data_IF_761168896139
#
_entry.id   IF_761168896139
#
_cell.length_a   1.000
_cell.length_b   1.000
_cell.length_c   1.000
_cell.angle_alpha   90.00
_cell.angle_beta   90.00
_cell.angle_gamma   90.00
#
_symmetry.space_group_name_H-M   'P 1'
#
loop_
_entity.id
_entity.type
_entity.pdbx_description
1 polymer ?
#
# COMPACT_ATOMS: atom_id res chain seq x y z
N UNK A 1 -15.47 24.82 26.26
CA UNK A 1 -16.11 23.97 26.64
C UNK A 1 -16.37 22.51 26.37
N UNK A 2 -17.29 22.87 25.30
CA UNK A 2 -17.56 21.83 24.91
C UNK A 2 -17.21 20.66 23.96
N UNK A 3 -16.49 21.13 23.40
CA UNK A 3 -15.06 20.45 22.40
C UNK A 3 -14.42 19.52 23.15
N UNK A 4 -13.71 20.42 24.03
CA UNK A 4 -12.71 19.49 24.79
C UNK A 4 -13.78 18.30 25.71
N UNK A 5 -15.07 18.79 26.12
CA UNK A 5 -15.69 17.60 26.85
C UNK A 5 -16.33 16.15 25.20
N UNK A 6 -16.10 16.75 24.21
CA UNK A 6 -16.30 15.87 23.28
C UNK A 6 -15.34 15.24 23.10
N UNK A 7 -13.87 15.60 22.50
CA UNK A 7 -12.40 14.58 22.69
C UNK A 7 -12.11 13.85 23.87
N UNK A 8 -12.99 14.60 24.79
CA UNK A 8 -12.59 13.57 26.16
C UNK A 8 -13.44 12.36 25.92
N UNK A 9 -14.68 12.32 25.82
CA UNK A 9 -15.54 11.27 25.66
C UNK A 9 -14.60 10.68 24.45
N UNK A 10 -14.59 10.86 23.56
CA UNK A 10 -13.51 9.91 22.37
C UNK A 10 -12.68 9.31 22.58
N UNK A 11 -11.43 9.41 23.78
CA UNK A 11 -10.57 9.15 24.32
C UNK A 11 -10.95 8.18 25.47
N UNK A 12 -12.23 8.08 26.07
CA UNK A 12 -12.85 7.50 26.76
C UNK A 12 -13.66 6.15 26.00
N UNK A 13 -13.72 6.17 24.80
CA UNK A 13 -14.41 5.24 23.92
C UNK A 13 -13.07 4.38 22.92
N UNK A 14 -12.02 5.23 22.35
CA UNK A 14 -11.39 4.39 21.94
C UNK A 14 -9.56 4.35 22.71
N UNK A 15 -9.72 4.03 23.85
CA UNK A 15 -8.36 4.03 25.14
C UNK A 15 -7.86 3.34 24.11
N UNK A 16 -7.53 1.99 23.64
CA UNK A 16 -6.68 1.19 23.22
C UNK A 16 -6.10 2.04 21.69
N UNK A 17 -6.77 2.68 21.20
CA UNK A 17 -6.11 3.66 20.14
C UNK A 17 -5.31 4.64 20.66
N UNK A 18 -5.78 5.48 21.04
CA UNK A 18 -4.86 6.21 21.86
C UNK A 18 -3.74 6.12 22.55
N UNK A 19 -3.75 4.83 22.82
CA UNK A 19 -2.55 4.00 23.83
C UNK A 19 -1.60 4.33 22.55
N UNK A 20 -1.61 3.28 21.36
CA UNK A 20 -1.39 3.38 20.47
C UNK A 20 -0.61 4.50 19.14
N UNK A 21 -1.57 5.18 19.43
CA UNK A 21 -0.78 6.36 18.92
C UNK A 21 0.06 7.14 19.73
N UNK A 22 0.16 7.32 20.93
CA UNK A 22 0.46 7.80 22.05
C UNK A 22 2.35 6.84 22.13
N UNK A 23 1.91 5.38 21.74
CA UNK A 23 3.37 4.58 21.90
C UNK A 23 4.06 5.17 20.53
N UNK A 24 3.33 5.29 19.32
CA UNK A 24 3.67 5.85 18.08
C UNK A 24 4.42 6.95 18.31
N UNK A 25 4.08 8.27 18.75
CA UNK A 25 4.48 9.32 19.44
C UNK A 25 5.97 9.34 19.67
N UNK A 26 6.06 7.72 20.77
CA UNK A 26 6.83 7.89 21.81
C UNK A 26 8.22 7.61 21.41
N UNK A 27 7.70 6.71 20.46
CA UNK A 27 8.60 5.90 19.44
C UNK A 27 9.51 6.68 18.62
N UNK A 28 8.77 7.30 17.70
CA UNK A 28 9.17 8.49 17.26
C UNK A 28 10.18 9.48 17.57
N UNK A 29 9.63 9.97 18.51
CA UNK A 29 10.49 10.77 19.76
C UNK A 29 12.11 10.49 19.78
N UNK A 30 11.71 9.05 19.93
CA UNK A 30 13.11 8.20 20.48
C UNK A 30 13.85 8.43 19.23
N UNK A 31 13.46 7.79 18.05
CA UNK A 31 13.69 7.58 16.62
C UNK A 31 14.52 9.00 16.32
N UNK A 32 14.19 9.90 17.04
CA UNK A 32 14.77 11.23 16.15
C UNK A 32 16.00 11.50 17.01
N UNK A 33 16.29 10.95 18.26
CA UNK A 33 17.24 11.20 19.11
C UNK A 33 18.34 10.57 18.60
N UNK A 34 18.19 8.91 17.89
CA UNK A 34 18.80 7.54 17.79
C UNK A 34 18.71 7.11 16.52
N UNK A 35 19.23 8.42 15.74
CA UNK A 35 19.34 8.23 14.24
C UNK A 35 19.67 6.78 13.89
N UNK A 36 20.74 6.25 14.60
CA UNK A 36 21.31 4.58 14.20
C UNK A 36 20.75 3.30 13.92
N UNK A 37 19.40 4.14 15.27
CA UNK A 37 18.48 2.90 15.18
C UNK A 37 17.01 3.34 13.94
N UNK A 38 17.04 3.90 13.35
CA UNK A 38 15.76 4.16 12.56
C UNK A 38 15.61 3.23 11.88
N UNK A 39 16.53 2.12 11.54
CA UNK A 39 15.48 1.20 10.50
C UNK A 39 15.19 0.01 11.56
N UNK A 40 15.86 0.06 12.46
CA UNK A 40 15.39 -1.02 13.44
C UNK A 40 13.66 -0.80 14.03
N UNK A 41 13.77 0.60 14.03
CA UNK A 41 12.12 1.25 14.68
C UNK A 41 11.76 1.09 13.75
N UNK A 42 11.70 1.03 12.00
CA UNK A 42 10.61 1.17 11.62
C UNK A 42 9.33 0.26 11.49
N UNK A 43 10.28 -0.91 11.96
CA UNK A 43 9.30 -2.05 11.59
C UNK A 43 8.17 -1.78 13.10
N UNK A 44 8.20 -1.60 14.24
CA UNK A 44 7.69 -0.79 15.62
C UNK A 44 6.78 -0.05 14.68
N UNK A 45 6.98 1.10 13.68
CA UNK A 45 6.33 2.21 13.38
C UNK A 45 5.32 1.40 12.31
N UNK A 46 5.38 0.61 11.71
CA UNK A 46 4.10 0.03 10.46
C UNK A 46 3.69 -1.30 11.52
N UNK A 47 3.69 -1.74 12.51
CA UNK A 47 3.19 -2.35 13.09
C UNK A 47 1.88 -1.79 13.91
N UNK A 48 2.75 -0.29 14.54
CA UNK A 48 1.81 0.49 15.31
C UNK A 48 0.65 0.61 14.76
N UNK A 49 1.64 1.47 13.26
CA UNK A 49 0.10 2.31 12.27
C UNK A 49 -0.72 1.14 12.11
N UNK A 50 -0.25 -0.17 11.71
CA UNK A 50 -1.60 -1.45 11.10
C UNK A 50 -2.66 -2.27 12.65
N UNK A 51 -2.20 -1.64 13.57
CA UNK A 51 -3.03 -2.02 15.00
C UNK A 51 -4.02 -0.88 14.85
N UNK A 52 -3.66 0.11 14.54
CA UNK A 52 -4.76 1.03 14.68
C UNK A 52 -5.72 1.11 13.87
N UNK A 53 -6.35 0.94 12.92
CA UNK A 53 -7.67 0.06 12.79
C UNK A 53 -8.01 -0.82 12.80
N UNK A 54 -7.31 -2.26 13.74
CA UNK A 54 -7.65 -3.07 14.00
C UNK A 54 -8.39 -2.47 15.01
N UNK A 55 -7.92 -2.02 16.42
CA UNK A 55 -8.55 -1.32 17.29
C UNK A 55 -9.76 -0.57 17.10
N UNK A 56 -9.99 0.21 16.18
CA UNK A 56 -11.07 0.75 16.07
C UNK A 56 -12.37 -0.44 15.14
N UNK A 57 -12.28 -1.11 14.37
CA UNK A 57 -12.70 -2.03 14.42
C UNK A 57 -13.36 -3.40 14.93
N UNK A 58 -12.45 -3.37 15.94
CA UNK A 58 -13.28 -4.56 17.49
C UNK A 58 -14.02 -3.49 18.07
N UNK A 59 -13.70 -1.90 18.22
CA UNK A 59 -14.52 -0.96 18.75
C UNK A 59 -15.63 -0.69 18.21
N UNK A 60 -15.57 -1.00 16.96
CA UNK A 60 -17.38 -1.06 15.96
C UNK A 60 -17.87 -2.27 16.12
N UNK A 61 -17.03 -3.27 16.01
CA UNK A 61 -17.84 -4.29 16.17
C UNK A 61 -18.55 -4.93 17.00
N UNK A 62 -17.95 -4.44 18.24
CA UNK A 62 -18.70 -4.77 19.72
C UNK A 62 -19.79 -3.62 19.75
N UNK A 63 -19.66 -2.70 19.19
CA UNK A 63 -20.64 -1.28 19.64
C UNK A 63 -22.23 -2.02 18.92
N UNK A 64 -21.90 -2.40 17.36
CA UNK A 64 -22.71 -2.94 16.48
C UNK A 64 -23.53 -3.75 17.16
N UNK A 65 -22.82 -4.69 17.72
CA UNK A 65 -23.44 -5.82 18.35
C UNK A 65 -23.82 -6.09 20.00
N UNK A 66 -23.87 -4.51 20.72
CA UNK A 66 -23.88 -4.44 21.71
C UNK A 66 -23.14 -5.42 22.48
N UNK A 67 -21.69 -5.69 22.28
CA UNK A 67 -21.16 -6.95 23.14
C UNK A 67 -20.64 -5.99 24.32
N UNK A 68 -20.43 -7.20 25.51
CA UNK A 68 -20.15 -6.99 27.02
C UNK A 68 -18.67 -6.48 26.80
N UNK A 69 -18.38 -5.66 27.76
CA UNK A 69 -16.98 -5.58 28.40
C UNK A 69 -15.85 -5.84 27.76
N UNK A 70 -16.01 -7.13 28.63
CA UNK A 70 -15.16 -7.93 28.66
C UNK A 70 -14.46 -8.95 27.76
N UNK A 71 -15.26 -8.82 26.99
CA UNK A 71 -14.89 -9.21 25.15
C UNK A 71 -13.94 -8.34 24.88
N UNK A 72 -14.53 -7.17 24.74
CA UNK A 72 -13.98 -6.38 24.17
C UNK A 72 -12.50 -6.66 24.83
N UNK A 73 -11.75 -6.28 26.11
CA UNK A 73 -11.05 -6.20 26.98
C UNK A 73 -10.47 -7.23 26.05
N UNK A 74 -10.02 -8.76 25.97
CA UNK A 74 -10.06 -9.54 25.35
C UNK A 74 -9.14 -9.47 24.00
N UNK A 75 -10.56 -9.06 23.50
CA UNK A 75 -9.90 -8.71 22.16
C UNK A 75 -8.79 -8.16 21.27
N UNK A 76 -8.77 -6.80 22.80
CA UNK A 76 -7.63 -5.97 22.60
C UNK A 76 -6.35 -6.40 22.88
N UNK A 77 -6.34 -7.32 23.94
CA UNK A 77 -5.05 -8.00 24.36
C UNK A 77 -4.54 -8.99 23.72
N UNK A 78 -5.62 -9.80 23.10
CA UNK A 78 -5.16 -10.35 21.77
C UNK A 78 -4.55 -10.26 20.79
N UNK A 79 -5.05 -8.84 20.21
CA UNK A 79 -5.04 -8.02 18.84
C UNK A 79 -3.23 -7.83 19.50
N UNK A 80 -2.62 -7.37 20.67
CA UNK A 80 -1.71 -6.28 21.04
C UNK A 80 -0.59 -7.49 21.30
N UNK A 81 -1.23 -8.95 21.28
CA UNK A 81 -0.34 -10.06 21.85
C UNK A 81 0.06 -10.59 20.28
N UNK A 82 -0.44 -10.52 19.44
CA UNK A 82 -0.75 -10.91 17.71
C UNK A 82 0.32 -9.46 17.08
N UNK A 83 0.45 -8.18 17.79
CA UNK A 83 1.08 -7.35 17.06
C UNK A 83 2.81 -7.99 17.54
N UNK A 84 2.81 -7.72 19.05
CA UNK A 84 3.87 -8.46 19.57
C UNK A 84 4.60 -9.57 19.36
N UNK A 85 4.12 -10.45 19.15
CA UNK A 85 4.15 -11.57 18.39
C UNK A 85 5.03 -11.72 16.88
N UNK A 86 4.30 -10.93 16.04
CA UNK A 86 4.82 -10.55 14.88
C UNK A 86 6.30 -9.60 14.92
N UNK A 87 6.57 -8.36 15.44
CA UNK A 87 7.58 -8.16 16.05
C UNK A 87 8.85 -9.04 15.90
N UNK A 88 8.51 -10.05 16.65
CA UNK A 88 9.43 -11.22 16.66
C UNK A 88 10.24 -11.58 15.71
N UNK A 89 8.68 -12.27 15.12
CA UNK A 89 8.90 -12.67 13.47
C UNK A 89 9.41 -11.71 12.28
N UNK A 90 9.67 -10.42 12.50
CA UNK A 90 10.42 -9.49 11.45
C UNK A 90 11.96 -9.36 11.78
N UNK A 91 12.60 -9.63 10.44
CA UNK A 91 14.24 -9.46 10.37
C UNK A 91 14.02 -7.70 10.70
N UNK A 92 15.51 -7.79 11.25
CA UNK A 92 16.28 -6.67 11.93
C UNK A 92 16.43 -5.44 10.53
N UNK A 93 16.53 -6.29 9.80
CA UNK A 93 17.08 -5.18 8.24
C UNK A 93 16.04 -5.37 7.37
N UNK A 94 14.85 -4.36 7.39
CA UNK A 94 13.77 -4.41 6.34
C UNK A 94 14.56 -3.87 5.41
N UNK A 95 14.39 -4.22 3.82
CA UNK A 95 14.17 -3.93 2.55
C UNK A 95 12.71 -3.02 2.91
N UNK A 96 12.63 -1.83 2.87
CA UNK A 96 11.25 -0.96 2.60
C UNK A 96 10.58 -1.40 1.35
N UNK A 97 11.78 -1.65 0.09
CA UNK A 97 11.06 -1.59 -1.06
C UNK A 97 10.36 -2.63 -1.79
N UNK A 98 11.27 -4.06 -0.92
CA UNK A 98 10.45 -5.53 -0.72
C UNK A 98 9.54 -6.03 0.13
N UNK A 99 9.46 -4.92 1.36
CA UNK A 99 8.61 -5.29 2.58
C UNK A 99 6.85 -4.20 1.90
N UNK A 100 7.63 -3.26 1.47
CA UNK A 100 6.30 -2.66 0.97
C UNK A 100 5.34 -3.39 0.53
N UNK A 101 5.64 -4.68 -0.19
CA UNK A 101 5.00 -5.51 -1.36
C UNK A 101 4.20 -6.33 -0.24
N UNK A 102 3.98 -6.48 1.22
CA UNK A 102 3.59 -7.51 2.20
C UNK A 102 2.87 -6.14 3.20
N UNK A 103 3.53 -5.14 2.92
CA UNK A 103 2.53 -4.45 3.86
C UNK A 103 1.51 -3.17 3.50
N UNK A 104 1.60 -2.86 2.14
CA UNK A 104 0.61 -2.11 1.57
C UNK A 104 -0.53 -3.10 1.14
N UNK A 105 -0.67 -4.51 0.73
CA UNK A 105 -1.73 -4.94 1.03
C UNK A 105 -2.65 -5.63 2.22
N UNK A 106 -1.53 -6.09 3.27
CA UNK A 106 -1.88 -6.42 4.14
C UNK A 106 -2.79 -4.61 4.71
N UNK A 107 -2.37 -4.06 4.96
CA UNK A 107 -2.76 -2.76 5.54
C UNK A 107 -3.86 -2.10 5.09
N UNK A 108 -3.82 -2.37 3.47
CA UNK A 108 -5.55 -1.99 2.53
C UNK A 108 -6.24 -3.40 3.02
N UNK A 109 -6.10 -4.32 4.07
CA UNK A 109 -6.80 -5.04 4.35
C UNK A 109 -7.49 -4.57 5.83
N UNK A 110 -6.59 -4.01 6.71
CA UNK A 110 -6.60 -3.68 7.73
C UNK A 110 -7.59 -2.43 8.04
N UNK A 111 -7.16 -1.44 6.83
CA UNK A 111 -7.63 -0.23 7.05
C UNK A 111 -9.34 -0.28 6.19
N UNK A 112 -9.41 -1.17 5.44
CA UNK A 112 -10.61 -1.52 5.41
C UNK A 112 -11.66 -2.30 6.40
N UNK A 113 -10.77 -2.98 7.37
CA UNK A 113 -11.81 -3.40 8.82
C UNK A 113 -13.03 -2.52 9.31
N UNK A 114 -12.91 -1.51 10.00
CA UNK A 114 -13.65 -1.30 10.71
C UNK A 114 -14.75 -0.55 9.73
N UNK A 115 -14.84 -0.24 8.66
CA UNK A 115 -15.76 0.39 8.03
C UNK A 115 -17.03 -1.24 7.42
N UNK A 116 -15.98 -2.39 7.17
CA UNK A 116 -16.68 -3.69 7.68
C UNK A 116 -17.62 -4.35 8.98
N UNK A 117 -16.90 -4.30 10.07
CA UNK A 117 -16.53 -4.28 11.18
C UNK A 117 -18.11 -3.38 12.07
N UNK A 118 -18.52 -2.21 11.30
CA UNK A 118 -19.46 -1.33 11.71
C UNK A 118 -20.70 -2.08 10.87
N UNK A 119 -20.63 -2.37 9.86
CA UNK A 119 -22.03 -2.85 8.95
C UNK A 119 -21.94 -4.07 8.64
N UNK A 120 -21.11 -5.25 9.23
CA UNK A 120 -21.47 -6.67 8.99
C UNK A 120 -22.35 -7.14 8.76
N UNK A 121 -23.42 -7.51 10.15
CA UNK A 121 -24.64 -7.62 10.14
C UNK A 121 -25.87 -6.96 9.50
N UNK A 122 -26.00 -5.74 9.13
CA UNK A 122 -26.48 -4.63 8.70
C UNK A 122 -26.64 -4.56 7.29
N UNK A 123 -27.94 -5.10 6.76
CA UNK A 123 -27.96 -5.37 5.53
C UNK A 123 -28.48 -4.10 4.51
N UNK A 124 -28.58 -2.83 5.34
CA UNK A 124 -28.33 -1.66 4.77
C UNK A 124 -27.27 -0.97 4.14
N UNK A 125 -27.46 -0.75 2.85
CA UNK A 125 -26.33 -0.44 2.02
C UNK A 125 -26.33 0.91 2.43
N UNK A 126 -27.44 1.78 2.21
CA UNK A 126 -27.23 3.18 2.64
C UNK A 126 -26.51 3.96 4.03
N UNK A 127 -26.67 3.03 5.13
CA UNK A 127 -26.32 3.24 6.22
C UNK A 127 -24.73 3.00 6.30
N UNK A 128 -24.27 2.35 5.33
CA UNK A 128 -22.77 1.65 5.24
C UNK A 128 -22.24 2.61 3.96
N UNK A 129 -22.56 3.20 3.13
CA UNK A 129 -22.39 4.46 2.46
C UNK A 129 -22.41 5.47 3.23
N UNK A 130 -23.00 6.36 4.08
CA UNK A 130 -22.94 7.35 4.66
C UNK A 130 -22.20 7.33 5.78
N UNK A 131 -22.07 6.12 6.53
CA UNK A 131 -20.88 5.78 7.46
C UNK A 131 -19.47 6.12 6.82
N UNK A 132 -19.08 5.80 5.77
CA UNK A 132 -17.97 5.41 5.33
C UNK A 132 -17.88 6.48 4.43
N UNK A 133 -18.59 7.31 3.97
CA UNK A 133 -18.88 8.44 3.60
C UNK A 133 -18.32 9.52 4.51
N UNK A 134 -19.11 9.63 5.76
CA UNK A 134 -18.59 10.90 6.77
C UNK A 134 -17.14 10.43 7.09
N UNK A 135 -17.16 9.51 7.24
CA UNK A 135 -15.78 9.04 7.91
C UNK A 135 -14.64 9.19 7.00
N UNK A 136 -14.51 9.57 5.42
CA UNK A 136 -13.55 9.67 4.82
C UNK A 136 -13.77 11.03 4.47
N UNK A 137 -14.85 11.45 4.36
CA UNK A 137 -15.11 13.32 3.90
C UNK A 137 -14.16 13.66 5.31
N UNK A 138 -14.76 13.84 6.36
CA UNK A 138 -14.20 14.22 7.54
C UNK A 138 -12.72 13.94 7.97
N UNK A 139 -12.32 12.87 7.28
CA UNK A 139 -10.78 12.48 7.37
C UNK A 139 -9.99 13.12 6.41
N UNK A 140 -10.38 13.35 5.50
CA UNK A 140 -9.91 14.81 3.93
C UNK A 140 -9.95 15.78 4.57
N UNK A 141 -10.55 16.51 5.38
CA UNK A 141 -10.79 17.64 5.66
C UNK A 141 -9.74 17.91 7.09
N UNK A 142 -9.99 17.19 7.48
CA UNK A 142 -9.09 17.11 8.75
C UNK A 142 -7.43 16.60 8.46
N UNK A 143 -7.17 15.57 7.64
CA UNK A 143 -6.12 15.71 6.98
C UNK A 143 -5.65 17.06 6.46
N UNK A 144 -6.32 17.66 5.79
CA UNK A 144 -6.37 19.05 5.09
C UNK A 144 -5.68 20.30 6.15
N UNK A 145 -6.68 20.18 7.22
CA UNK A 145 -6.55 21.52 8.52
C UNK A 145 -5.20 21.05 9.37
N UNK A 146 -4.61 19.81 9.17
CA UNK A 146 -3.57 19.17 9.98
C UNK A 146 -2.27 19.57 9.39
N UNK A 147 -2.74 19.33 7.98
CA UNK A 147 -1.56 20.10 7.12
C UNK A 147 -1.17 21.62 7.15
N UNK A 148 -2.53 21.93 7.45
CA UNK A 148 -2.66 23.76 7.35
C UNK A 148 -1.55 24.62 8.70
N UNK A 149 -2.29 23.82 9.66
CA UNK A 149 -1.26 23.93 10.57
C UNK A 149 0.00 23.57 10.66
N UNK A 150 0.51 22.73 10.38
CA UNK A 150 1.60 22.26 10.39
C UNK A 150 2.22 23.75 9.57
N UNK A 151 1.97 23.64 8.27
CA UNK A 151 2.43 24.93 7.53
C UNK A 151 2.43 26.28 8.17
N UNK A 152 1.30 26.79 9.40
CA UNK A 152 1.45 27.64 10.19
C UNK A 152 2.42 28.04 11.27
N UNK A 153 3.00 26.54 11.47
CA UNK A 153 3.70 26.60 12.79
C UNK A 153 5.22 26.75 11.79
N UNK A 154 5.40 26.19 10.88
CA UNK A 154 6.39 26.22 9.87
C UNK A 154 6.65 27.26 9.29
N UNK A 155 5.70 28.43 9.02
CA UNK A 155 6.18 30.10 9.29
C UNK A 155 6.31 30.77 10.54
N UNK A 156 5.52 30.20 11.18
CA UNK A 156 5.99 30.83 13.02
C UNK A 156 7.24 30.80 13.30
N UNK A 157 7.74 29.21 12.98
CA UNK A 157 9.36 28.32 14.04
C UNK A 157 10.23 29.33 12.78
N UNK A 158 10.06 29.71 11.50
CA UNK A 158 10.92 30.39 10.22
C UNK A 158 10.84 31.69 10.90
N UNK A 159 9.73 32.59 11.26
CA UNK A 159 9.79 33.90 11.72
C UNK A 159 10.89 33.70 13.26
N UNK A 160 10.36 32.67 13.90
CA UNK A 160 11.82 32.64 14.72
C UNK A 160 12.95 32.60 14.60
N UNK A 161 12.86 31.60 13.51
CA UNK A 161 14.61 31.49 13.31
C UNK A 161 15.05 32.95 12.77
N UNK A 162 14.58 33.80 11.87
CA UNK A 162 14.92 34.72 11.09
C UNK A 162 14.91 35.87 12.23
N UNK A 163 14.07 35.73 13.42
CA UNK A 163 14.06 37.07 14.07
C UNK A 163 15.33 36.86 15.07
N UNK A 164 15.05 35.75 15.57
CA UNK A 164 16.16 35.79 16.89
C UNK A 164 17.71 35.02 16.86
N UNK A 165 18.05 34.71 15.50
CA UNK A 165 19.32 33.87 14.70
C UNK A 165 19.50 32.47 15.07
N UNK A 166 18.34 31.79 16.13
CA UNK A 166 18.03 30.16 16.37
C UNK A 166 17.90 29.11 15.60
N UNK A 167 19.28 28.55 15.66
CA UNK A 167 19.75 28.28 14.18
C UNK A 167 19.68 26.40 14.19
N UNK A 168 19.86 26.58 15.57
CA UNK A 168 19.83 24.83 15.79
C UNK A 168 18.96 23.94 16.05
N UNK A 169 17.18 24.02 15.65
CA UNK A 169 16.58 23.22 15.99
C UNK A 169 15.03 23.28 15.61
N UNK A 170 15.01 23.73 14.12
CA UNK A 170 13.56 24.09 13.04
C UNK A 170 13.91 22.37 12.93
N UNK A 171 14.42 21.64 12.01
CA UNK A 171 13.64 20.26 11.55
C UNK A 171 13.22 19.95 12.39
N UNK A 172 13.71 19.46 13.47
CA UNK A 172 13.71 18.50 14.70
C UNK A 172 12.06 19.37 15.61
N UNK A 173 12.45 20.29 15.38
CA UNK A 173 10.99 20.96 16.29
C UNK A 173 9.74 20.38 15.03
N UNK A 174 9.72 20.74 13.93
CA UNK A 174 8.95 20.49 12.86
C UNK A 174 7.97 19.15 12.88
N UNK A 175 9.41 18.39 12.73
CA UNK A 175 9.23 16.29 13.55
C UNK A 175 8.88 16.50 14.57
N UNK A 176 8.87 16.98 15.78
CA UNK A 176 8.17 16.83 16.72
C UNK A 176 6.61 17.80 16.89
N UNK A 177 6.56 18.41 16.53
CA UNK A 177 4.69 18.69 15.66
C UNK A 177 4.15 18.08 15.10
N UNK A 178 4.65 17.80 14.06
CA UNK A 178 4.23 16.80 12.97
C UNK A 178 3.59 15.58 13.53
N UNK A 179 4.39 14.68 14.61
CA UNK A 179 4.26 13.59 15.55
C UNK A 179 3.28 13.98 15.95
N UNK A 180 2.88 15.25 16.83
CA UNK A 180 1.95 15.25 17.48
C UNK A 180 0.20 15.58 16.72
N UNK A 181 0.46 16.53 15.49
CA UNK A 181 -0.84 16.64 14.62
C UNK A 181 -0.95 15.40 13.95
N UNK A 182 -0.41 14.96 13.29
CA UNK A 182 -0.35 13.77 12.95
C UNK A 182 -0.46 12.31 13.57
N UNK A 183 0.03 12.21 14.21
CA UNK A 183 -0.15 10.84 15.54
C UNK A 183 -1.00 10.78 15.99
N UNK A 184 -1.54 11.75 17.03
CA UNK A 184 -2.66 11.61 18.01
C UNK A 184 -3.61 13.10 17.49
N UNK A 185 -3.33 13.82 16.86
CA UNK A 185 -4.36 15.03 16.39
C UNK A 185 -5.58 14.45 15.54
N UNK A 186 -4.95 14.41 14.63
CA UNK A 186 -5.40 13.40 13.36
C UNK A 186 -6.43 12.18 13.91
N UNK A 187 -5.75 11.71 14.17
CA UNK A 187 -6.78 10.22 14.72
C UNK A 187 -8.07 10.73 15.43
N UNK A 188 -7.63 11.77 16.75
CA UNK A 188 -8.79 12.40 17.57
C UNK A 188 -10.08 12.90 16.88
N UNK A 189 -9.49 13.65 15.93
CA UNK A 189 -10.17 14.46 15.45
C UNK A 189 -11.21 13.53 14.45
N UNK A 190 -11.00 12.29 13.53
CA UNK A 190 -11.75 11.49 12.93
C UNK A 190 -12.23 11.21 13.60
N UNK A 191 -11.49 9.90 15.00
CA UNK A 191 -12.85 9.79 15.99
C UNK A 191 -13.96 10.07 16.66
N UNK A 192 -13.99 11.47 16.61
CA UNK A 192 -14.81 12.35 17.36
C UNK A 192 -15.88 12.28 16.19
N UNK A 193 -15.62 12.08 14.78
CA UNK A 193 -17.00 12.15 14.15
C UNK A 193 -17.01 10.81 13.74
N UNK A 194 -16.44 9.83 14.20
CA UNK A 194 -17.66 8.32 14.34
C UNK A 194 -18.32 8.13 14.88
N UNK A 195 -19.60 7.84 14.36
CA UNK A 195 -21.16 8.17 15.14
C UNK A 195 -21.60 7.18 16.13
N UNK A 196 -21.95 7.43 17.13
CA UNK A 196 -22.08 6.58 18.35
C UNK A 196 -23.26 5.75 18.00
N UNK A 197 -24.31 6.22 16.81
CA UNK A 197 -25.24 5.12 16.84
C UNK A 197 -25.24 4.73 15.17
N UNK A 198 -24.35 3.20 15.17
CA UNK A 198 -24.50 3.04 14.02
C UNK A 198 -25.68 2.70 13.11
N UNK A 199 -26.93 3.65 13.31
CA UNK A 199 -28.28 3.33 12.73
C UNK A 199 -29.39 4.42 12.66
N UNK A 200 -29.57 4.32 11.46
CA UNK A 200 -30.50 5.79 11.70
C UNK A 200 -29.94 6.79 11.15
N UNK A 201 -28.55 6.54 10.72
CA UNK A 201 -27.57 8.26 10.71
C UNK A 201 -28.18 9.04 10.09
N UNK A 202 -28.90 10.13 9.95
CA UNK A 202 -29.37 10.87 9.45
C UNK A 202 -28.18 11.86 9.01
N UNK A 203 -28.21 11.79 7.23
CA UNK A 203 -27.61 12.40 6.66
C UNK A 203 -26.85 13.62 7.39
N UNK A 204 -25.60 14.02 7.68
CA UNK A 204 -25.26 15.29 7.76
C UNK A 204 -25.86 16.51 7.72
N UNK A 205 -26.61 17.58 8.49
CA UNK A 205 -26.60 18.64 7.82
C UNK A 205 -25.27 19.19 6.74
N UNK A 206 -24.29 19.24 7.19
CA UNK A 206 -23.27 19.67 5.93
C UNK A 206 -23.51 18.58 4.79
N UNK A 207 -24.01 17.61 5.00
CA UNK A 207 -24.43 17.04 3.62
C UNK A 207 -25.05 17.84 2.53
N UNK A 208 -25.95 18.67 3.04
CA UNK A 208 -27.08 19.29 2.30
C UNK A 208 -26.45 20.20 1.29
N UNK A 209 -25.46 20.64 1.90
CA UNK A 209 -25.10 22.07 1.04
C UNK A 209 -23.10 21.74 0.45
N UNK A 210 -22.58 21.57 -0.33
CA UNK A 210 -21.54 21.44 -0.87
C UNK A 210 -20.69 19.77 -1.77
N UNK A 211 -20.99 19.05 -0.78
CA UNK A 211 -20.65 17.72 -1.66
C UNK A 211 -21.21 17.58 -2.78
N UNK A 212 -22.49 17.70 -3.35
CA UNK A 212 -23.40 17.31 -4.38
C UNK A 212 -22.42 18.29 -5.70
N UNK A 213 -22.08 19.66 -4.99
CA UNK A 213 -21.06 21.14 -5.66
C UNK A 213 -19.83 20.22 -6.26
N UNK A 214 -18.84 19.69 -5.28
CA UNK A 214 -17.37 19.54 -5.50
C UNK A 214 -17.55 18.35 -6.51
N UNK A 215 -19.01 17.15 -6.86
CA UNK A 215 -18.47 16.21 -6.95
C UNK A 215 -19.24 16.28 -8.77
N UNK A 216 -20.25 17.23 -8.58
CA UNK A 216 -20.74 18.14 -10.12
C UNK A 216 -19.97 18.83 -10.88
N UNK A 217 -19.41 20.04 -10.51
CA UNK A 217 -18.26 20.92 -10.59
C UNK A 217 -16.90 20.31 -10.85
N UNK A 218 -16.26 19.27 -10.11
CA UNK A 218 -14.88 19.43 -9.54
C UNK A 218 -14.40 17.68 -10.51
N UNK A 219 -15.27 16.83 -9.63
CA UNK A 219 -15.06 15.21 -9.37
C UNK A 219 -15.65 14.56 -11.13
N UNK A 220 -16.68 15.54 -11.84
CA UNK A 220 -17.09 14.60 -12.66
C UNK A 220 -16.49 15.25 -14.20
N UNK A 221 -16.11 17.06 -13.91
CA UNK A 221 -15.43 17.07 -15.24
C UNK A 221 -13.89 16.58 -14.66
N UNK A 222 -13.09 16.32 -14.05
CA UNK A 222 -12.41 16.08 -13.74
C UNK A 222 -11.95 14.40 -14.55
N UNK A 223 -13.26 13.63 -14.24
CA UNK A 223 -13.05 11.84 -14.90
C UNK A 223 -13.60 12.64 -16.82
N UNK A 224 -14.29 13.34 -16.81
CA UNK A 224 -14.23 13.55 -18.22
C UNK A 224 -13.02 13.74 -19.29
N UNK A 225 -12.15 14.92 -18.43
CA UNK A 225 -11.14 15.06 -18.73
C UNK A 225 -9.81 13.98 -18.93
N UNK A 226 -9.81 12.62 -17.81
CA UNK A 226 -9.01 12.18 -18.07
C UNK A 226 -9.21 10.79 -18.88
N UNK A 227 -10.58 10.57 -18.82
CA UNK A 227 -11.04 9.98 -19.88
C UNK A 227 -10.37 10.02 -21.56
N UNK A 228 -10.99 11.47 -21.92
CA UNK A 228 -10.51 12.20 -23.16
C UNK A 228 -9.00 11.78 -23.22
N UNK A 229 -8.58 12.23 -21.96
CA UNK A 229 -6.59 12.34 -22.12
C UNK A 229 -6.19 10.73 -22.59
N UNK A 230 -7.11 9.94 -21.99
CA UNK A 230 -6.22 8.15 -21.72
C UNK A 230 -7.27 7.50 -23.18
N UNK A 231 -8.04 7.83 -23.36
CA UNK A 231 -8.90 7.36 -24.88
C UNK A 231 -8.08 8.15 -26.04
N UNK A 232 -7.43 8.99 -25.78
CA UNK A 232 -6.99 9.54 -27.51
C UNK A 232 -5.48 9.16 -26.92
N UNK A 233 -5.05 8.88 -25.74
CA UNK A 233 -3.79 7.94 -25.79
C UNK A 233 -4.10 6.45 -26.32
N UNK A 234 -4.93 5.60 -25.70
CA UNK A 234 -5.69 4.19 -26.34
C UNK A 234 -5.51 4.47 -27.73
N UNK A 235 -6.03 5.16 -28.58
CA UNK A 235 -6.38 5.66 -29.71
C UNK A 235 -4.83 5.77 -30.27
N UNK A 236 -4.04 6.56 -29.72
CA UNK A 236 -2.63 6.59 -30.57
C UNK A 236 -1.97 5.03 -30.39
N UNK A 237 -1.85 4.33 -29.45
CA UNK A 237 -1.42 2.95 -29.03
C UNK A 237 -1.56 2.45 -30.31
N UNK A 238 -3.11 2.50 -30.84
CA UNK A 238 -3.82 1.27 -31.81
C UNK A 238 -3.10 1.59 -32.96
N UNK A 239 -2.71 3.01 -33.45
CA UNK A 239 -2.63 3.55 -34.49
C UNK A 239 -0.90 3.13 -35.11
N UNK A 240 -0.19 3.80 -33.81
CA UNK A 240 0.89 3.78 -33.43
C UNK A 240 1.74 2.19 -33.27
N UNK A 241 1.34 1.32 -33.15
CA UNK A 241 1.68 -0.22 -32.50
C UNK A 241 2.81 0.10 -31.63
N UNK A 242 2.77 0.97 -31.24
CA UNK A 242 4.40 1.55 -30.09
C UNK A 242 3.84 1.85 -28.44
N UNK A 243 4.15 1.04 -27.96
CA UNK A 243 3.99 0.30 -26.31
C UNK A 243 4.95 1.69 -25.85
N UNK A 244 4.60 2.55 -24.83
CA UNK A 244 5.42 3.74 -24.22
C UNK A 244 6.21 3.00 -22.93
N UNK A 245 7.08 3.83 -22.79
CA UNK A 245 7.55 3.31 -21.54
C UNK A 245 7.06 3.54 -19.94
N UNK A 246 6.84 2.94 -19.49
CA UNK A 246 5.94 3.18 -17.92
C UNK A 246 4.83 3.48 -17.65
N UNK A 247 4.59 5.09 -18.20
CA UNK A 247 3.48 5.52 -18.08
C UNK A 247 2.26 5.23 -17.96
N UNK A 248 1.86 4.59 -19.44
CA UNK A 248 0.41 4.17 -19.68
C UNK A 248 -0.37 3.61 -18.39
N UNK A 249 0.62 2.72 -17.86
CA UNK A 249 -0.03 1.96 -16.37
C UNK A 249 -0.84 2.61 -15.41
N UNK A 250 0.39 3.93 -15.11
CA UNK A 250 -0.06 5.11 -14.13
C UNK A 250 -1.43 5.61 -14.44
N UNK A 251 -1.25 6.16 -15.49
CA UNK A 251 -2.10 7.21 -16.10
C UNK A 251 -3.52 6.04 -16.03
N UNK A 252 -3.66 4.77 -16.71
CA UNK A 252 -5.08 4.04 -16.26
C UNK A 252 -5.35 3.87 -14.83
N UNK A 253 -4.33 3.98 -13.86
CA UNK A 253 -4.53 3.38 -12.35
C UNK A 253 -5.24 4.46 -11.88
N UNK A 254 -4.76 5.71 -12.41
CA UNK A 254 -5.04 7.21 -11.96
C UNK A 254 -6.43 7.37 -12.59
N UNK A 255 -6.83 7.52 -13.73
CA UNK A 255 -7.94 7.53 -14.43
C UNK A 255 -9.37 6.62 -13.52
N UNK A 256 -8.83 5.48 -13.52
CA UNK A 256 -9.88 4.37 -12.58
C UNK A 256 -10.23 4.43 -11.07
N UNK A 257 -9.30 4.61 -10.61
CA UNK A 257 -8.71 5.06 -9.23
C UNK A 257 -9.83 6.01 -9.20
N UNK A 258 -9.62 7.32 -9.61
CA UNK A 258 -10.77 8.79 -9.92
C UNK A 258 -11.94 8.55 -10.15
N UNK A 259 -12.45 7.70 -11.26
CA UNK A 259 -13.60 7.23 -11.56
C UNK A 259 -14.32 6.47 -10.40
N UNK A 260 -13.41 5.53 -9.76
CA UNK A 260 -14.13 4.88 -8.70
C UNK A 260 -14.47 5.42 -7.65
N UNK A 261 -13.33 6.13 -7.03
CA UNK A 261 -13.86 7.43 -6.37
C UNK A 261 -14.70 8.27 -6.50
N UNK A 262 -14.82 9.13 -7.58
CA UNK A 262 -16.14 10.09 -8.01
C UNK A 262 -17.25 8.94 -7.91
N UNK A 263 -17.45 8.27 -8.17
CA UNK A 263 -18.91 7.27 -8.14
C UNK A 263 -18.73 6.80 -7.02
N UNK A 264 -18.28 6.05 -5.97
CA UNK A 264 -18.10 6.06 -4.48
C UNK A 264 -18.84 7.26 -3.88
N UNK A 265 -18.18 8.41 -3.96
CA UNK A 265 -18.56 9.67 -3.17
C UNK A 265 -19.69 10.39 -3.74
N UNK A 266 -20.33 10.09 -5.14
CA UNK A 266 -21.49 10.54 -6.11
C UNK A 266 -22.55 9.20 -5.58
N UNK A 267 -22.84 8.51 -4.86
CA UNK A 267 -23.58 7.27 -4.91
C UNK A 267 -24.96 7.60 -4.38
N UNK A 268 -24.82 7.98 -3.04
CA UNK A 268 -25.75 8.36 -2.21
C UNK A 268 -27.06 9.82 -2.96
N UNK A 269 -26.41 10.76 -3.73
CA UNK A 269 -27.40 11.39 -3.79
C UNK A 269 -27.62 11.80 -5.62
N UNK A 270 -27.07 11.01 -6.39
CA UNK A 270 -27.09 10.80 -7.87
C UNK A 270 -27.96 9.44 -9.08
N UNK A 271 -27.68 8.17 -7.74
CA UNK A 271 -28.78 7.59 -8.46
C UNK A 271 -30.14 7.44 -8.96
N UNK A 272 -30.73 8.84 -8.56
CA UNK A 272 -32.50 8.92 -8.70
C UNK A 272 -32.67 8.89 -10.28
N UNK A 273 -32.01 9.09 -11.32
CA UNK A 273 -32.48 8.59 -12.31
C UNK A 273 -31.08 8.87 -13.26
N UNK A 274 -30.51 10.93 -13.48
CA UNK A 274 -29.75 10.75 -14.74
C UNK A 274 -28.77 10.54 -14.34
N UNK A 275 -27.86 10.60 -13.61
CA UNK A 275 -26.38 10.13 -13.38
C UNK A 275 -26.28 8.61 -13.33
N UNK A 276 -27.22 7.65 -13.58
CA UNK A 276 -27.33 6.15 -13.92
C UNK A 276 -27.01 6.08 -15.47
N UNK A 277 -27.15 6.36 -16.16
CA UNK A 277 -26.37 6.53 -17.31
C UNK A 277 -25.01 7.01 -17.51
N UNK A 278 -24.47 7.72 -16.83
CA UNK A 278 -23.33 8.60 -16.88
C UNK A 278 -22.28 7.33 -15.91
N UNK A 279 -22.56 6.32 -14.95
CA UNK A 279 -22.29 6.09 -13.87
C UNK A 279 -21.90 4.48 -15.07
N UNK A 280 -23.44 4.30 -15.62
CA UNK A 280 -22.76 2.86 -16.74
C UNK A 280 -22.15 3.17 -17.70
N UNK A 281 -21.69 4.09 -18.37
CA UNK A 281 -21.24 4.77 -19.14
C UNK A 281 -19.65 4.16 -18.92
N UNK A 282 -18.90 4.89 -17.62
CA UNK A 282 -17.96 4.95 -16.74
C UNK A 282 -17.49 3.69 -16.57
N UNK A 283 -18.58 2.78 -15.68
CA UNK A 283 -17.89 1.26 -16.05
C UNK A 283 -17.79 0.73 -16.95
N UNK A 284 -18.70 1.22 -18.25
CA UNK A 284 -18.17 0.39 -19.48
C UNK A 284 -16.56 1.38 -20.14
N UNK A 285 -16.24 2.40 -19.69
CA UNK A 285 -15.21 2.69 -20.04
C UNK A 285 -13.89 2.38 -19.09
N UNK A 286 -14.46 1.56 -17.89
CA UNK A 286 -13.22 1.42 -17.25
C UNK A 286 -13.10 -0.22 -18.24
N UNK A 287 -13.75 -1.07 -18.28
CA UNK A 287 -13.37 -2.43 -18.82
C UNK A 287 -12.07 -2.36 -19.95
N UNK A 288 -12.32 -1.44 -21.23
CA UNK A 288 -11.20 -1.07 -22.46
C UNK A 288 -9.53 -0.72 -21.57
N UNK A 289 -10.05 0.11 -20.73
CA UNK A 289 -8.61 0.54 -20.03
C UNK A 289 -8.00 -0.23 -19.07
N UNK A 290 -8.38 -1.22 -18.45
CA UNK A 290 -8.32 -2.73 -17.70
C UNK A 290 -7.88 -3.38 -18.77
N UNK A 291 -8.27 -3.78 -19.76
CA UNK A 291 -7.96 -4.55 -20.63
C UNK A 291 -6.45 -3.87 -21.37
N UNK A 292 -6.18 -2.82 -21.50
CA UNK A 292 -5.35 -1.58 -22.09
C UNK A 292 -3.58 -2.29 -20.95
N UNK A 293 -4.38 -1.70 -19.76
CA UNK A 293 -3.59 -2.04 -18.76
C UNK A 293 -3.17 -3.42 -18.70
N UNK A 294 -3.51 -4.88 -18.78
CA UNK A 294 -3.03 -6.29 -18.78
C UNK A 294 -2.51 -6.36 -19.46
N UNK A 295 -2.43 -6.21 -21.12
CA UNK A 295 -2.18 -5.99 -21.87
C UNK A 295 -0.66 -5.53 -22.00
N UNK A 296 -0.45 -4.10 -21.56
CA UNK A 296 0.65 -3.45 -21.20
C UNK A 296 1.88 -3.94 -20.33
N UNK A 297 0.97 -4.05 -18.79
CA UNK A 297 1.77 -5.32 -18.26
C UNK A 297 2.22 -6.67 -19.04
N UNK A 298 1.51 -7.14 -19.39
CA UNK A 298 1.41 -8.69 -20.35
C UNK A 298 2.48 -8.51 -21.41
N UNK A 299 3.37 -7.57 -22.00
CA UNK A 299 4.26 -7.33 -22.66
C UNK A 299 5.49 -7.46 -21.78
N UNK A 300 5.30 -6.59 -20.78
CA UNK A 300 6.77 -6.57 -19.90
C UNK A 300 6.40 -7.82 -19.38
N UNK A 301 5.39 -8.41 -19.02
CA UNK A 301 5.96 -9.83 -17.69
C UNK A 301 6.19 -11.17 -18.89
N UNK A 302 6.15 -10.68 -20.48
CA UNK A 302 7.14 -11.76 -21.78
C UNK A 302 7.86 -11.45 -21.50
N UNK A 303 8.29 -10.14 -21.90
CA UNK A 303 9.83 -9.79 -21.52
C UNK A 303 11.07 -9.97 -20.80
N UNK A 304 10.43 -9.66 -19.21
CA UNK A 304 11.02 -9.55 -18.41
C UNK A 304 10.66 -10.01 -17.01
N UNK A 305 9.69 -11.17 -16.92
CA UNK A 305 8.95 -11.71 -16.01
C UNK A 305 8.21 -11.47 -15.06
N UNK A 306 7.83 -12.10 -14.08
CA UNK A 306 6.90 -11.56 -13.07
C UNK A 306 7.53 -10.61 -12.19
N UNK A 307 7.48 -9.63 -11.71
CA UNK A 307 7.53 -8.69 -10.71
C UNK A 307 6.70 -8.55 -9.49
N UNK A 308 7.12 -7.86 -8.76
CA UNK A 308 5.90 -7.98 -7.31
C UNK A 308 5.15 -6.72 -8.15
N UNK A 309 6.25 -5.59 -8.67
CA UNK A 309 4.84 -4.12 -9.12
C UNK A 309 4.14 -4.97 -10.55
N UNK A 310 4.48 -5.46 -11.11
CA UNK A 310 3.76 -5.85 -11.93
C UNK A 310 2.63 -7.22 -12.13
N UNK A 311 2.64 -7.83 -10.55
CA UNK A 311 1.72 -8.91 -10.54
C UNK A 311 0.78 -7.48 -9.52
N UNK A 312 1.34 -6.28 -9.00
CA UNK A 312 0.00 -5.71 -8.52
C UNK A 312 -0.56 -5.03 -9.53
N UNK A 313 0.04 -4.71 -10.86
CA UNK A 313 -0.32 -3.81 -11.53
C UNK A 313 -1.73 -4.55 -12.97
N UNK A 314 -0.98 -5.94 -12.49
CA UNK A 314 -2.31 -6.86 -13.22
C UNK A 314 -3.51 -7.61 -12.12
N UNK A 315 -3.10 -7.29 -11.19
CA UNK A 315 -4.57 -7.30 -10.15
C UNK A 315 -4.54 -6.26 -10.25
N UNK A 316 -4.80 -5.16 -10.19
CA UNK A 316 -5.60 -3.77 -10.72
C UNK A 316 -6.45 -3.96 -11.85
N UNK A 317 -5.89 -4.56 -12.60
CA UNK A 317 -6.66 -4.78 -13.93
C UNK A 317 -7.83 -5.65 -13.72
N UNK A 318 -7.73 -6.95 -13.27
CA UNK A 318 -8.64 -7.58 -13.03
C UNK A 318 -9.74 -7.30 -11.68
N UNK A 319 -8.75 -6.66 -11.03
CA UNK A 319 -9.83 -6.05 -10.06
C UNK A 319 -10.93 -5.18 -10.47
N UNK A 320 -10.29 -4.19 -11.79
CA UNK A 320 -11.23 -3.14 -12.48
C UNK A 320 -12.20 -3.84 -13.14
N UNK A 321 -11.90 -4.69 -13.83
CA UNK A 321 -13.06 -6.15 -14.63
C UNK A 321 -13.74 -6.27 -13.88
N UNK A 322 -13.32 -7.29 -12.54
CA UNK A 322 -14.60 -7.59 -11.98
C UNK A 322 -15.36 -6.73 -11.18
N UNK A 323 -14.88 -5.51 -10.23
CA UNK A 323 -16.00 -4.04 -10.13
C UNK A 323 -16.57 -3.85 -11.07
N UNK A 324 -16.23 -3.23 -12.45
CA UNK A 324 -16.93 -2.80 -13.35
C UNK A 324 -18.07 -4.10 -14.09
N UNK A 325 -17.57 -5.04 -14.14
CA UNK A 325 -18.76 -6.88 -14.37
C UNK A 325 -19.43 -6.34 -13.16
N UNK A 326 -18.94 -6.79 -12.06
CA UNK A 326 -20.56 -6.63 -10.97
C UNK A 326 -21.20 -5.25 -10.56
N UNK A 327 -20.87 -4.29 -11.47
CA UNK A 327 -22.26 -3.41 -11.50
C UNK A 327 -23.01 -3.23 -12.61
N UNK A 328 -22.01 -3.86 -13.89
CA UNK A 328 -22.73 -4.47 -15.15
C UNK A 328 -24.13 -5.26 -15.09
N UNK A 329 -23.70 -6.12 -14.04
CA UNK A 329 -24.59 -7.32 -13.76
C UNK A 329 -25.62 -7.19 -12.57
N UNK A 330 -25.09 -6.28 -11.33
CA UNK A 330 -25.90 -6.18 -10.14
C UNK A 330 -26.88 -4.90 -10.95
N UNK A 331 -26.57 -3.91 -11.37
CA UNK A 331 -27.14 -2.97 -11.68
C UNK A 331 -27.67 -1.94 -10.34
N UNK A 332 -29.30 -1.81 -10.09
CA UNK A 332 -29.36 -1.52 -9.05
C UNK A 332 -29.49 -2.01 -7.57
N UNK A 333 -29.21 -3.22 -7.93
CA UNK A 333 -27.93 -4.08 -6.64
C UNK A 333 -26.80 -4.15 -6.32
N UNK A 334 -26.03 -3.11 -6.77
CA UNK A 334 -24.69 -2.83 -6.40
C UNK A 334 -24.85 -2.50 -5.32
N UNK A 335 -23.95 -3.11 -4.81
CA UNK A 335 -23.66 -2.76 -3.23
C UNK A 335 -22.04 -2.39 -2.91
N UNK A 336 -21.84 -1.57 -2.70
CA UNK A 336 -19.95 -1.28 -2.19
C UNK A 336 -19.50 -2.01 -0.73
N UNK A 337 -20.14 -2.57 -0.26
CA UNK A 337 -19.68 -3.19 0.81
C UNK A 337 -19.38 -4.84 0.28
N UNK A 338 -19.98 -5.00 -0.70
CA UNK A 338 -19.41 -6.06 -1.18
C UNK A 338 -17.57 -6.00 -2.25
N UNK A 339 -17.43 -4.81 -2.73
CA UNK A 339 -16.02 -4.18 -3.43
C UNK A 339 -15.38 -4.17 -2.06
N UNK A 340 -15.58 -3.56 -1.20
CA UNK A 340 -14.45 -3.29 0.04
C UNK A 340 -14.41 -4.84 0.86
N UNK A 341 -15.48 -5.54 1.01
CA UNK A 341 -15.28 -7.15 0.88
C UNK A 341 -13.79 -8.31 0.17
N UNK A 342 -14.82 -7.95 -1.16
CA UNK A 342 -14.01 -8.72 -2.16
C UNK A 342 -11.93 -8.17 -2.21
N UNK A 343 -12.41 -6.66 -2.05
CA UNK A 343 -10.51 -6.08 -2.12
C UNK A 343 -10.09 -6.33 -1.05
N UNK A 344 -10.55 -6.06 0.28
CA UNK A 344 -9.81 -6.79 1.79
C UNK A 344 -9.81 -8.19 1.39
N UNK A 345 -10.24 -9.17 1.07
CA UNK A 345 -10.27 -10.79 0.70
C UNK A 345 -9.17 -10.81 -0.04
N UNK A 346 -8.94 -10.07 -1.44
CA UNK A 346 -7.84 -10.11 -2.10
C UNK A 346 -6.64 -9.57 -1.66
N UNK A 347 -6.21 -8.49 -1.32
CA UNK A 347 -5.29 -7.97 -0.37
C UNK A 347 -4.90 -9.13 0.68
N UNK A 348 -5.38 -9.89 1.55
CA UNK A 348 -4.94 -11.05 2.59
C UNK A 348 -4.29 -11.99 1.59
N UNK A 349 -5.30 -12.40 0.95
CA UNK A 349 -4.72 -13.43 -0.89
C UNK A 349 -3.49 -13.37 -1.22
N UNK A 350 -3.05 -12.22 -1.19
CA UNK A 350 -1.97 -11.58 -1.99
C UNK A 350 -1.03 -11.64 -1.17
N UNK A 351 -1.27 -11.33 0.58
CA UNK A 351 0.25 -11.24 1.64
C UNK A 351 0.53 -12.25 1.47
N UNK A 352 0.05 -13.58 1.61
CA UNK A 352 0.53 -15.08 2.21
C UNK A 352 0.19 -15.62 1.46
N UNK A 353 1.04 -16.91 1.59
CA UNK A 353 1.29 -18.30 0.82
C UNK A 353 1.66 -18.43 -0.74
N UNK A 354 1.63 -19.16 -1.13
CA UNK A 354 2.20 -19.92 -2.83
C UNK A 354 1.48 -18.51 -3.91
N UNK A 355 0.56 -17.95 -3.64
CA UNK A 355 0.00 -17.16 -4.57
C UNK A 355 0.00 -15.56 -4.05
N UNK A 356 1.11 -15.24 -3.39
CA UNK A 356 1.88 -14.28 -2.86
C UNK A 356 2.51 -13.06 -3.68
N UNK A 357 2.51 -11.91 -3.67
CA UNK A 357 3.18 -11.25 -4.92
C UNK A 357 5.01 -11.84 -4.73
N UNK A 358 5.39 -11.72 -3.67
CA UNK A 358 6.74 -11.81 -3.30
C UNK A 358 7.01 -13.55 -3.55
N UNK A 359 6.40 -14.82 -3.66
CA UNK A 359 6.17 -15.88 -3.51
C UNK A 359 6.58 -16.25 -5.61
N UNK A 360 5.18 -15.49 -6.18
CA UNK A 360 5.02 -15.64 -7.73
C UNK A 360 6.55 -14.50 -8.38
N UNK A 361 6.60 -13.49 -7.88
CA UNK A 361 7.73 -12.56 -8.30
C UNK A 361 9.09 -13.45 -8.21
N UNK A 362 9.51 -14.36 -6.78
CA UNK A 362 10.47 -14.67 -6.54
C UNK A 362 10.56 -16.26 -8.02
N UNK A 363 9.62 -16.83 -7.30
CA UNK A 363 9.26 -17.87 -8.38
C UNK A 363 9.42 -17.82 -10.04
N UNK A 364 9.43 -16.90 -10.36
CA UNK A 364 9.44 -16.39 -11.73
C UNK A 364 10.98 -15.75 -12.08
N UNK A 365 11.34 -15.26 -11.26
CA UNK A 365 12.73 -14.78 -11.80
C UNK A 365 13.46 -15.51 -11.28
N UNK A 366 13.35 -16.29 -10.31
CA UNK A 366 14.11 -17.80 -10.19
C UNK A 366 14.35 -18.33 -11.16
N UNK A 367 13.16 -18.71 -11.77
CA UNK A 367 13.31 -20.11 -13.05
C UNK A 367 13.84 -19.06 -14.46
N UNK A 368 14.22 -17.64 -14.22
CA UNK A 368 14.61 -17.04 -15.58
C UNK A 368 16.04 -17.19 -15.28
N UNK A 369 16.53 -16.66 -13.80
CA UNK A 369 17.66 -16.81 -13.58
C UNK A 369 18.76 -18.10 -14.12
N UNK A 370 18.11 -19.47 -13.72
CA UNK A 370 18.40 -20.45 -13.65
C UNK A 370 18.21 -21.12 -15.78
N UNK A 371 17.61 -20.41 -15.88
CA UNK A 371 17.53 -20.79 -17.71
C UNK A 371 19.18 -19.67 -17.98
N UNK A 372 19.09 -18.81 -17.93
CA UNK A 372 20.29 -17.81 -18.02
C UNK A 372 21.59 -18.81 -17.76
N UNK A 373 21.42 -19.23 -16.49
CA UNK A 373 22.96 -19.87 -15.90
C UNK A 373 23.01 -21.06 -16.76
N UNK A 374 21.92 -22.06 -17.70
CA UNK A 374 21.86 -23.24 -18.26
C UNK A 374 22.26 -22.83 -19.43
N UNK A 375 21.77 -21.79 -20.00
CA UNK A 375 22.24 -21.26 -21.64
C UNK A 375 23.76 -20.92 -21.36
N UNK A 376 24.19 -20.36 -19.91
CA UNK A 376 26.02 -20.25 -20.09
C UNK A 376 26.66 -21.35 -20.01
N UNK A 377 25.89 -22.71 -19.67
CA UNK A 377 26.97 -23.62 -19.19
C UNK A 377 27.14 -23.79 -17.91
N UNK A 378 26.73 -23.05 -17.29
CA UNK A 378 27.33 -22.79 -15.38
C UNK A 378 26.42 -23.72 -14.58
N UNK A 379 25.46 -24.42 -14.95
CA UNK A 379 24.56 -24.94 -14.17
C UNK A 379 24.37 -26.34 -15.11
N UNK A 380 24.39 -27.59 -14.57
CA UNK A 380 24.47 -29.02 -15.26
C UNK A 380 24.08 -29.99 -14.43
N UNK A 381 22.88 -30.47 -14.51
CA UNK A 381 21.99 -31.29 -14.06
C UNK A 381 21.02 -30.45 -12.72
N UNK A 382 21.23 -29.05 -12.50
CA UNK A 382 20.51 -28.65 -11.36
C UNK A 382 21.99 -28.12 -9.95
N UNK A 383 22.76 -28.12 -10.61
CA UNK A 383 24.36 -28.07 -10.07
C UNK A 383 25.21 -27.37 -10.71
N UNK A 384 25.70 -26.21 -9.98
CA UNK A 384 26.78 -25.28 -10.10
C UNK A 384 27.92 -26.29 -10.76
N UNK A 385 28.57 -26.11 -11.78
CA UNK A 385 30.10 -26.87 -12.77
C UNK A 385 30.58 -25.43 -12.90
N UNK A 386 31.77 -26.23 -12.10
CA UNK A 386 33.20 -25.13 -12.50
C UNK A 386 33.74 -24.88 -14.05
N UNK A 387 33.44 -23.92 -14.95
CA UNK A 387 34.13 -24.05 -16.07
C UNK A 387 35.73 -24.15 -15.78
N UNK A 388 36.26 -25.16 -16.90
CA UNK A 388 37.20 -25.63 -17.37
C UNK A 388 38.54 -24.52 -16.97
N UNK A 389 38.23 -23.48 -18.01
CA UNK A 389 38.88 -21.72 -17.80
C UNK A 389 38.07 -20.98 -17.04
N UNK A 390 38.78 -20.03 -16.35
CA UNK A 390 38.38 -19.28 -15.70
C UNK A 390 37.57 -18.01 -16.99
N UNK A 391 36.77 -17.32 -16.41
CA UNK A 391 35.80 -16.57 -17.51
C UNK A 391 36.64 -15.67 -16.31
N UNK A 392 37.06 -14.80 -17.66
CA UNK A 392 37.38 -13.14 -17.21
C UNK A 392 36.55 -12.12 -17.59
N UNK A 393 35.94 -11.66 -16.79
CA UNK A 393 34.70 -10.57 -17.59
C UNK A 393 34.96 -8.88 -17.37
N UNK A 394 35.05 -8.39 -18.10
CA UNK A 394 35.10 -6.78 -18.06
C UNK A 394 33.77 -5.81 -17.85
N UNK A 395 33.42 -4.83 -16.89
CA UNK A 395 32.60 -4.01 -16.68
C UNK A 395 32.48 -3.03 -17.64
N UNK A 396 31.00 -3.38 -18.25
CA UNK A 396 30.15 -2.71 -19.62
C UNK A 396 30.89 -3.35 -20.83
N UNK A 397 31.88 -4.75 -21.05
CA UNK A 397 31.54 -5.86 -22.38
C UNK A 397 30.87 -6.44 -21.59
N UNK A 398 30.84 -7.07 -20.87
CA UNK A 398 30.67 -8.54 -20.16
C UNK A 398 29.27 -8.60 -19.41
N UNK A 399 28.80 -7.70 -19.93
CA UNK A 399 27.92 -7.76 -18.82
C UNK A 399 26.53 -8.70 -18.16
N UNK A 400 26.56 -9.67 -19.20
CA UNK A 400 25.52 -10.76 -18.72
C UNK A 400 26.13 -11.56 -17.36
N UNK A 401 27.87 -11.80 -17.04
CA UNK A 401 28.27 -12.48 -16.25
C UNK A 401 28.37 -11.76 -15.04
N UNK A 402 28.52 -10.29 -15.12
CA UNK A 402 28.00 -9.30 -14.49
C UNK A 402 26.82 -8.91 -13.26
N UNK A 403 25.65 -9.05 -14.55
CA UNK A 403 24.09 -9.50 -13.99
C UNK A 403 23.95 -10.66 -13.46
N UNK A 404 24.67 -11.58 -13.50
CA UNK A 404 24.32 -12.81 -12.77
C UNK A 404 24.93 -12.72 -11.83
N UNK A 405 25.60 -12.54 -11.43
CA UNK A 405 26.49 -12.67 -9.88
C UNK A 405 25.73 -11.26 -9.60
N UNK A 406 25.11 -9.96 -9.73
CA UNK A 406 24.09 -9.45 -9.43
C UNK A 406 23.37 -9.78 -9.06
N UNK A 407 22.18 -10.57 -9.78
CA UNK A 407 20.91 -10.94 -9.80
C UNK A 407 21.10 -12.17 -8.42
N UNK A 408 21.81 -12.73 -8.77
CA UNK A 408 22.12 -13.41 -7.48
C UNK A 408 22.74 -13.22 -6.19
N UNK A 409 23.14 -12.08 -6.47
CA UNK A 409 23.59 -11.41 -4.57
C UNK A 409 22.35 -10.77 -4.40
N UNK A 410 21.61 -10.43 -5.05
CA UNK A 410 20.08 -9.71 -4.94
C UNK A 410 19.34 -10.85 -4.11
N UNK A 411 19.00 -11.64 -5.12
CA UNK A 411 18.25 -12.59 -4.61
C UNK A 411 18.72 -13.53 -3.18
N UNK A 412 19.88 -13.56 -2.69
CA UNK A 412 20.18 -14.16 -1.27
C UNK A 412 20.16 -13.35 -0.09
N UNK A 413 20.19 -11.86 -0.29
CA UNK A 413 20.02 -10.51 0.20
C UNK A 413 18.31 -10.65 0.41
N UNK A 414 17.41 -10.43 -0.30
CA UNK A 414 15.94 -10.44 -0.28
C UNK A 414 15.39 -11.53 -0.07
N UNK A 415 15.62 -12.97 -0.42
CA UNK A 415 15.18 -14.15 -0.53
C UNK A 415 15.65 -15.04 0.30
N UNK A 416 16.93 -14.36 0.67
CA UNK A 416 17.52 -15.59 2.06
C UNK A 416 18.42 -16.60 1.08
N UNK A 417 18.87 -16.73 1.59
CA UNK A 417 20.17 -18.06 0.99
C UNK A 417 20.00 -19.14 0.45
N UNK A 418 18.14 -20.08 1.18
CA UNK A 418 17.53 -20.77 0.51
C UNK A 418 17.80 -20.71 -0.77
N UNK A 419 16.74 -19.74 -0.99
CA UNK A 419 16.41 -19.17 -2.95
C UNK A 419 17.37 -19.47 -3.67
N UNK A 420 19.08 -19.84 -3.49
CA UNK A 420 19.77 -20.52 -4.38
C UNK A 420 20.40 -21.89 -3.74
N UNK A 421 20.96 -21.65 -2.61
CA UNK A 421 21.25 -22.83 -2.29
C UNK A 421 21.23 -24.77 -2.87
N UNK A 422 20.48 -24.45 -3.70
CA UNK A 422 19.85 -25.69 -4.13
C UNK A 422 20.88 -25.75 -5.57
N UNK A 423 21.41 -25.07 -5.95
CA UNK A 423 22.32 -25.02 -7.18
C UNK A 423 23.75 -24.86 -6.28
N UNK A 424 23.93 -25.25 -5.13
CA UNK A 424 25.32 -24.98 -5.06
C UNK A 424 25.85 -26.49 -4.13
N UNK A 425 26.68 -26.92 -3.97
CA UNK A 425 27.31 -27.90 -3.54
C UNK A 425 27.48 -28.02 -1.93
N UNK A 426 27.90 -26.79 -1.69
CA UNK A 426 29.16 -26.24 -0.66
C UNK A 426 27.66 -25.23 0.27
N UNK A 427 28.10 -25.12 1.95
CA UNK A 427 27.01 -24.86 2.68
C UNK A 427 26.95 -23.50 2.21
N UNK A 428 26.64 -22.49 1.95
CA UNK A 428 26.84 -21.02 1.31
C UNK A 428 26.08 -19.93 2.62
N UNK A 429 25.59 -20.53 3.78
CA UNK A 429 25.80 -20.00 4.63
C UNK A 429 26.41 -18.50 5.50
N UNK A 430 27.73 -19.10 5.88
CA UNK A 430 28.77 -18.18 5.88
C UNK A 430 29.48 -17.76 4.90
N UNK A 431 29.11 -17.31 3.53
CA UNK A 431 29.87 -17.02 2.66
C UNK A 431 29.02 -15.58 2.09
N UNK A 432 30.12 -14.41 2.76
CA UNK A 432 29.22 -13.34 2.84
C UNK A 432 29.38 -12.16 1.52
N UNK A 433 29.42 -12.55 0.58
CA UNK A 433 29.82 -12.06 -0.39
C UNK A 433 29.64 -12.82 -1.88
N UNK A 434 29.10 -11.81 -2.92
CA UNK A 434 29.40 -12.63 -4.29
C UNK A 434 30.84 -13.45 -5.20
N UNK A 435 31.78 -12.76 -4.13
CA UNK A 435 33.11 -13.71 -4.18
C UNK A 435 32.92 -15.23 -4.33
N UNK A 436 31.71 -16.00 -3.82
CA UNK A 436 31.71 -17.24 -4.11
C UNK A 436 31.20 -17.86 -5.21
N UNK A 437 30.06 -17.13 -5.91
CA UNK A 437 29.52 -17.08 -7.34
C UNK A 437 31.23 -17.24 -8.15
N UNK A 438 31.98 -16.10 -8.26
CA UNK A 438 33.16 -16.14 -8.56
C UNK A 438 34.07 -16.91 -8.41
N UNK A 439 34.03 -17.69 -7.16
CA UNK A 439 34.84 -18.28 -7.08
C UNK A 439 34.56 -20.26 -7.27
N UNK A 440 33.24 -20.54 -7.17
CA UNK A 440 32.58 -21.86 -7.57
C UNK A 440 32.31 -21.84 -9.22
N UNK A 441 31.78 -20.85 -9.83
CA UNK A 441 32.07 -20.72 -10.91
C UNK A 441 33.10 -19.88 -11.89
N UNK A 442 34.42 -19.92 -11.31
CA UNK A 442 35.82 -19.57 -11.61
C UNK A 442 35.46 -18.37 -12.61
N UNK A 443 34.30 -17.53 -12.54
CA UNK A 443 33.77 -16.32 -12.73
C UNK A 443 35.03 -14.90 -12.28
N UNK A 444 35.92 -13.93 -12.78
CA UNK A 444 36.58 -13.29 -12.11
C UNK A 444 36.41 -12.12 -13.22
N UNK A 445 35.92 -10.31 -12.39
CA UNK A 445 36.09 -9.40 -12.62
C UNK A 445 37.41 -8.77 -13.07
N UNK A 446 37.53 -8.18 -13.77
CA UNK A 446 39.31 -7.82 -14.41
C UNK A 446 39.92 -7.09 -13.52
N UNK A 447 38.46 -6.14 -12.86
CA UNK A 447 39.14 -5.01 -11.52
C UNK A 447 39.72 -5.84 -10.02
N UNK A 448 39.41 -7.39 -10.17
CA UNK A 448 39.86 -8.07 -8.84
C UNK A 448 41.29 -8.45 -9.49
N UNK A 449 41.83 -8.71 -10.32
CA UNK A 449 43.04 -9.44 -10.55
C UNK A 449 44.04 -8.06 -10.23
N UNK A 450 44.08 -7.46 -9.43
CA UNK A 450 45.62 -6.89 -8.26
C UNK A 450 45.55 -7.90 -7.47
N UNK A 451 46.42 -9.22 -7.54
CA UNK A 451 46.92 -10.16 -6.75
C UNK A 451 47.68 -9.30 -5.55
N UNK A 452 47.58 -9.81 -4.09
CA UNK A 452 48.30 -8.92 -3.12
C UNK A 452 49.74 -8.92 -3.47
#
# INVERSE_FOLDING_TARGET
MQILRQLWQTVKRFPFVIGACLLFIVLFMYSLENVDKVEYLTNYFLLIILSIPVFVAIRLFCESRSIKFNYKLIANLVTIAIFVGVSFLMPEDIFLDVYSYIFLPIGTALWLLPFLAAYLDKRNHDDFLVFTYNVVFYGLIYYILSGLILIGLSVAVFAIYELFELSFFVPKIMSYFGSVIFGLGLPLMILNNVHKKLTNIEEPKLHKINIKSIAKYVLFPLVVIYFLIIYSYALKIIFTATWPEGIVGIMVLAFVGLALFTMFFSWTHYVKTKARHFFTGIFIAIIPMAVLLLMAVGVRVSEYGVTESRYFVTLFGLIFIAISTYYLISRTKFNWKFVFMGVALIAIITTFGPWSAISVAKNSQLDRLESKLVDLNLIVNGKVVKPAEPIVYTYGKDDQYYSLIRDIGHFRRVYGNESVSHWFNSDISEMYNADLFENEMNIYSTYGQRKF
#
